data_IF_195952406361
#
_entry.id   IF_195952406361
#
_cell.length_a   1.000
_cell.length_b   1.000
_cell.length_c   1.000
_cell.angle_alpha   90.00
_cell.angle_beta   90.00
_cell.angle_gamma   90.00
#
_symmetry.space_group_name_H-M   'P 1'
#
loop_
_entity.id
_entity.type
_entity.pdbx_description
1 polymer ?
#
# COMPACT_ATOMS: atom_id res chain seq x y z
N UNK A 1 -50.63 -69.49 15.36
CA UNK A 1 -49.02 -68.63 15.48
C UNK A 1 -48.24 -69.03 14.56
N UNK A 2 -47.70 -68.15 13.80
CA UNK A 2 -46.86 -67.84 12.40
C UNK A 2 -46.09 -67.46 13.43
N UNK A 3 -44.30 -67.45 12.92
CA UNK A 3 -43.39 -67.83 12.22
C UNK A 3 -42.39 -67.90 12.51
N UNK A 4 -41.66 -69.00 12.13
CA UNK A 4 -40.05 -69.03 12.19
C UNK A 4 -39.23 -68.64 10.95
N UNK A 5 -38.05 -68.42 11.21
CA UNK A 5 -37.35 -68.79 9.95
C UNK A 5 -35.60 -68.12 10.18
N UNK A 6 -34.63 -69.21 10.52
CA UNK A 6 -33.04 -68.57 10.68
C UNK A 6 -33.01 -68.36 8.86
N UNK A 7 -31.59 -67.33 8.94
CA UNK A 7 -30.75 -67.87 8.20
C UNK A 7 -30.81 -68.08 6.88
N UNK A 8 -30.32 -66.94 5.82
CA UNK A 8 -29.48 -67.73 4.55
C UNK A 8 -28.47 -66.38 3.83
N UNK A 9 -27.51 -67.07 3.78
CA UNK A 9 -26.58 -66.24 2.89
C UNK A 9 -26.79 -65.68 1.36
N UNK A 10 -26.66 -64.69 0.78
CA UNK A 10 -26.45 -64.42 -0.85
C UNK A 10 -25.33 -63.66 -0.89
N UNK A 11 -24.56 -64.00 -1.71
CA UNK A 11 -23.76 -63.51 -2.46
C UNK A 11 -24.19 -62.98 -3.93
N UNK A 12 -24.17 -62.12 -3.93
CA UNK A 12 -24.78 -61.64 -5.39
C UNK A 12 -23.63 -60.67 -6.15
N UNK A 13 -23.07 -61.26 -7.03
CA UNK A 13 -21.80 -60.26 -7.82
C UNK A 13 -23.02 -59.33 -8.96
N UNK A 14 -22.94 -58.45 -9.24
CA UNK A 14 -23.88 -57.23 -10.37
C UNK A 14 -22.17 -57.13 -10.87
N UNK A 15 -22.03 -57.69 -12.15
CA UNK A 15 -21.07 -56.78 -13.63
C UNK A 15 -22.37 -55.36 -14.20
N UNK A 16 -21.91 -54.50 -13.86
CA UNK A 16 -22.05 -53.43 -14.72
C UNK A 16 -20.48 -53.33 -15.68
N UNK A 17 -21.03 -53.12 -16.93
CA UNK A 17 -19.90 -52.22 -18.21
C UNK A 17 -20.22 -50.95 -18.10
N UNK A 18 -19.32 -50.84 -18.51
CA UNK A 18 -18.74 -49.31 -18.67
C UNK A 18 -19.26 -48.19 -19.65
N UNK A 19 -19.18 -47.31 -19.37
CA UNK A 19 -19.34 -45.74 -20.04
C UNK A 19 -19.18 -44.98 -19.10
N UNK A 20 -18.39 -44.07 -18.66
CA UNK A 20 -17.45 -43.28 -19.66
C UNK A 20 -18.82 -41.87 -19.39
N UNK A 21 -18.66 -40.66 -18.66
CA UNK A 21 -18.48 -38.88 -18.47
C UNK A 21 -17.73 -38.65 -17.34
N UNK A 22 -17.20 -37.51 -18.11
CA UNK A 22 -16.24 -36.81 -17.21
C UNK A 22 -16.68 -36.08 -15.33
N UNK A 23 -16.36 -36.50 -14.57
CA UNK A 23 -16.17 -35.77 -13.60
C UNK A 23 -15.23 -35.32 -12.66
N UNK A 24 -14.62 -34.99 -13.54
CA UNK A 24 -13.28 -34.01 -12.37
C UNK A 24 -13.55 -33.06 -11.10
N UNK A 25 -13.92 -33.55 -9.86
CA UNK A 25 -14.13 -33.18 -8.66
C UNK A 25 -12.51 -32.66 -8.47
N UNK A 26 -12.65 -31.61 -8.62
CA UNK A 26 -11.37 -30.48 -7.95
C UNK A 26 -11.18 -30.58 -6.75
N UNK A 27 -11.01 -31.67 -6.08
CA UNK A 27 -10.01 -31.73 -5.01
C UNK A 27 -8.82 -30.10 -4.56
N UNK A 28 -9.18 -29.63 -3.80
CA UNK A 28 -8.79 -28.50 -3.70
C UNK A 28 -7.68 -28.73 -2.81
N UNK A 29 -6.33 -28.19 -4.16
CA UNK A 29 -4.63 -28.93 -3.28
C UNK A 29 -4.77 -27.38 -2.30
N UNK A 30 -4.18 -27.98 -1.46
CA UNK A 30 -3.96 -26.40 -0.09
C UNK A 30 -2.88 -25.52 -0.81
N UNK A 31 -2.48 -24.65 -0.64
CA UNK A 31 -1.08 -23.96 -1.07
C UNK A 31 -0.19 -24.30 0.09
N UNK A 32 0.99 -24.55 0.38
CA UNK A 32 1.97 -24.66 1.19
C UNK A 32 2.88 -24.00 0.75
N UNK A 33 3.57 -22.80 2.29
CA UNK A 33 4.47 -21.73 2.43
C UNK A 33 5.64 -22.10 1.11
N UNK A 34 5.99 -20.89 0.48
CA UNK A 34 6.54 -20.98 -1.30
C UNK A 34 5.95 -19.83 -1.85
N UNK A 35 6.65 -18.76 -3.02
CA UNK A 35 6.57 -18.21 -3.25
C UNK A 35 5.25 -18.34 -4.65
N UNK A 36 4.24 -18.25 -4.71
CA UNK A 36 2.97 -18.72 -5.21
C UNK A 36 2.68 -17.92 -6.56
N UNK A 37 3.03 -18.41 -7.66
CA UNK A 37 3.19 -17.78 -8.95
C UNK A 37 1.70 -17.77 -9.10
N UNK A 38 1.24 -16.38 -9.75
CA UNK A 38 -0.61 -16.67 -10.46
C UNK A 38 -0.52 -17.27 -11.76
N UNK A 39 0.52 -17.53 -12.18
CA UNK A 39 0.97 -18.55 -13.79
C UNK A 39 2.21 -18.82 -13.59
N UNK A 40 2.09 -19.74 -14.06
CA UNK A 40 3.83 -20.27 -14.71
C UNK A 40 3.50 -21.03 -15.81
N UNK A 41 4.45 -20.24 -16.94
CA UNK A 41 3.67 -20.81 -18.69
C UNK A 41 4.77 -20.67 -19.13
N UNK A 42 5.27 -21.58 -20.22
CA UNK A 42 5.76 -21.68 -20.83
C UNK A 42 6.36 -20.23 -21.80
N UNK A 43 5.98 -19.47 -22.31
CA UNK A 43 6.35 -18.46 -23.07
C UNK A 43 5.29 -17.36 -22.68
N UNK A 44 5.77 -16.01 -22.94
CA UNK A 44 5.20 -14.97 -22.86
C UNK A 44 4.00 -14.55 -23.53
N UNK A 45 4.06 -15.18 -24.18
CA UNK A 45 2.76 -15.00 -25.36
C UNK A 45 1.68 -16.20 -24.91
N UNK A 46 2.00 -17.14 -23.74
CA UNK A 46 1.00 -17.94 -23.11
C UNK A 46 0.71 -17.38 -22.00
N UNK A 47 1.20 -15.90 -21.50
CA UNK A 47 0.92 -15.85 -20.67
C UNK A 47 -0.85 -14.53 -21.13
N UNK A 48 -1.95 -15.25 -19.74
CA UNK A 48 -2.92 -14.05 -19.92
C UNK A 48 -2.97 -12.90 -20.51
N UNK A 49 -3.88 -11.70 -20.57
CA UNK A 49 -3.88 -10.07 -20.72
C UNK A 49 -3.95 -10.09 -19.59
N UNK A 50 -2.64 -9.08 -19.61
CA UNK A 50 -2.78 -8.49 -17.96
C UNK A 50 -3.95 -7.36 -18.27
N UNK A 51 -4.63 -7.27 -17.08
CA UNK A 51 -6.15 -6.69 -17.19
C UNK A 51 -5.62 -5.62 -15.57
N UNK A 52 -6.20 -4.85 -15.36
CA UNK A 52 -6.54 -4.42 -13.99
C UNK A 52 -6.53 -5.13 -13.02
N UNK A 53 -7.54 -6.16 -13.16
CA UNK A 53 -8.53 -6.91 -12.92
C UNK A 53 -6.94 -8.20 -12.07
N UNK A 54 -5.70 -8.13 -12.53
CA UNK A 54 -4.49 -9.06 -12.35
C UNK A 54 -3.25 -8.12 -12.19
N UNK A 55 -3.04 -6.56 -11.54
CA UNK A 55 -2.40 -5.88 -11.42
C UNK A 55 -1.93 -6.36 -10.09
N UNK A 56 -0.77 -6.92 -10.03
CA UNK A 56 -0.18 -7.16 -8.91
C UNK A 56 0.22 -9.15 -8.76
N UNK A 57 -0.29 -9.12 -10.00
CA UNK A 57 -0.14 -11.21 -10.39
C UNK A 57 1.09 -11.06 -10.71
N UNK A 58 1.90 -11.84 -10.36
CA UNK A 58 3.38 -12.58 -10.54
C UNK A 58 3.18 -13.90 -11.61
N UNK A 59 3.69 -13.83 -12.77
CA UNK A 59 3.90 -15.04 -13.24
C UNK A 59 5.37 -15.12 -13.77
N UNK A 60 5.38 -16.59 -14.18
CA UNK A 60 6.79 -17.33 -14.16
C UNK A 60 6.83 -17.73 -15.32
N UNK A 61 7.94 -16.78 -16.58
CA UNK A 61 8.11 -17.80 -17.70
C UNK A 61 9.34 -18.62 -18.16
N UNK A 62 8.81 -19.47 -18.11
CA UNK A 62 9.94 -21.22 -18.22
C UNK A 62 11.07 -21.32 -19.22
N UNK A 63 10.61 -20.66 -20.46
CA UNK A 63 11.86 -20.65 -21.61
C UNK A 63 12.45 -19.13 -21.47
N UNK A 64 12.16 -18.25 -20.53
CA UNK A 64 13.22 -17.39 -20.17
C UNK A 64 13.59 -17.16 -19.16
N UNK A 65 13.27 -17.94 -18.10
CA UNK A 65 13.66 -18.34 -16.63
C UNK A 65 13.09 -17.22 -15.76
N UNK A 66 12.33 -16.02 -16.09
CA UNK A 66 11.82 -14.87 -15.89
C UNK A 66 11.15 -14.56 -14.87
N UNK A 67 10.71 -14.31 -13.91
CA UNK A 67 9.81 -13.13 -13.46
C UNK A 67 8.80 -12.31 -13.71
N UNK A 68 7.95 -11.81 -13.72
CA UNK A 68 6.99 -10.53 -14.39
C UNK A 68 5.92 -10.15 -13.34
N UNK A 69 5.53 -9.33 -13.39
CA UNK A 69 4.67 -8.85 -12.82
C UNK A 69 3.57 -8.07 -13.73
N UNK A 70 2.22 -8.36 -13.44
CA UNK A 70 1.50 -7.64 -14.27
C UNK A 70 0.92 -6.58 -13.99
N UNK A 71 1.12 -4.88 -14.15
CA UNK A 71 0.97 -4.11 -13.88
C UNK A 71 0.64 -2.87 -14.77
N UNK A 72 -1.36 -2.21 -14.66
CA UNK A 72 -0.86 -1.54 -15.45
C UNK A 72 -1.36 -2.07 -16.99
N UNK A 73 -1.57 -2.60 -16.85
CA UNK A 73 -2.78 -3.50 -18.62
C UNK A 73 -1.02 -4.20 -19.29
N UNK A 74 -0.23 -4.18 -18.16
CA UNK A 74 1.50 -4.95 -18.78
C UNK A 74 1.98 -5.78 -18.12
N UNK A 75 2.65 -6.70 -18.58
CA UNK A 75 3.57 -7.79 -17.95
C UNK A 75 4.89 -6.81 -17.58
N UNK A 76 5.72 -6.75 -17.04
CA UNK A 76 6.93 -6.23 -16.73
C UNK A 76 7.62 -7.21 -16.20
N UNK A 77 8.82 -7.22 -16.79
CA UNK A 77 10.00 -8.75 -16.38
C UNK A 77 10.56 -7.93 -15.01
N UNK A 78 10.50 -8.69 -13.61
CA UNK A 78 10.98 -8.00 -12.45
C UNK A 78 12.70 -8.92 -12.41
N UNK A 79 12.36 -10.06 -13.07
CA UNK A 79 14.07 -10.42 -13.02
C UNK A 79 14.23 -11.95 -12.78
N UNK A 80 15.51 -12.92 -13.23
CA UNK A 80 15.46 -13.95 -13.45
C UNK A 80 15.29 -14.63 -12.19
N UNK A 81 14.63 -15.61 -12.36
CA UNK A 81 13.69 -17.11 -10.83
C UNK A 81 14.85 -17.16 -10.09
N UNK A 82 14.50 -17.23 -9.21
CA UNK A 82 15.98 -17.46 -7.59
C UNK A 82 15.14 -17.78 -6.46
N UNK A 83 15.78 -19.07 -6.80
CA UNK A 83 14.87 -20.13 -5.34
C UNK A 83 14.98 -18.82 -3.62
N UNK A 84 16.28 -19.02 -3.66
CA UNK A 84 16.80 -18.49 -2.40
C UNK A 84 18.68 -17.65 -2.55
N UNK A 85 18.30 -16.82 -1.60
CA UNK A 85 19.93 -16.19 -1.50
C UNK A 85 21.40 -16.60 -1.90
N UNK A 86 21.13 -17.92 -1.81
CA UNK A 86 22.58 -18.80 -1.52
C UNK A 86 22.12 -19.76 -2.63
N UNK A 87 20.92 -19.61 -3.55
CA UNK A 87 21.32 -19.57 -5.20
C UNK A 87 22.06 -18.54 -5.94
N UNK A 88 21.71 -17.48 -5.48
CA UNK A 88 22.02 -15.91 -6.39
C UNK A 88 23.61 -16.04 -6.50
N UNK A 89 23.88 -15.98 -7.92
CA UNK A 89 25.46 -15.55 -8.35
C UNK A 89 26.07 -14.77 -8.01
N UNK A 90 26.95 -14.29 -7.50
CA UNK A 90 27.66 -13.26 -7.15
C UNK A 90 27.14 -11.87 -7.85
N UNK A 91 27.31 -11.05 -7.48
CA UNK A 91 27.02 -9.69 -8.17
C UNK A 91 28.78 -9.05 -8.88
N UNK A 92 29.21 -9.73 -10.49
CA UNK A 92 30.47 -8.46 -10.67
C UNK A 92 30.17 -7.80 -11.47
N UNK A 93 30.94 -6.86 -11.96
CA UNK A 93 30.56 -6.06 -13.49
C UNK A 93 30.58 -6.43 -14.35
N UNK A 94 30.35 -7.30 -14.63
CA UNK A 94 29.86 -8.37 -15.88
C UNK A 94 28.48 -8.71 -15.41
N UNK A 95 27.80 -8.33 -14.32
CA UNK A 95 26.81 -8.66 -14.26
C UNK A 95 25.92 -7.31 -13.31
N UNK A 96 26.57 -6.18 -13.76
CA UNK A 96 25.79 -4.54 -13.17
C UNK A 96 24.88 -4.63 -14.30
N UNK A 97 23.96 -4.27 -13.54
CA UNK A 97 22.20 -3.93 -13.49
C UNK A 97 21.34 -5.41 -14.37
N UNK A 98 22.01 -6.46 -14.05
CA UNK A 98 21.13 -7.68 -13.79
C UNK A 98 20.16 -7.46 -12.75
N UNK A 99 19.11 -8.14 -13.01
CA UNK A 99 18.23 -8.40 -11.85
C UNK A 99 17.60 -9.38 -11.76
N UNK A 100 17.81 -9.89 -10.18
CA UNK A 100 16.77 -11.55 -10.06
C UNK A 100 15.94 -11.06 -9.15
N UNK A 101 14.86 -11.80 -8.80
CA UNK A 101 13.54 -12.50 -8.44
C UNK A 101 14.00 -13.39 -7.08
N UNK A 102 14.00 -13.18 -5.95
CA UNK A 102 14.03 -14.06 -4.65
C UNK A 102 12.75 -14.59 -4.66
N UNK A 103 12.64 -15.28 -5.04
CA UNK A 103 10.72 -16.42 -4.89
C UNK A 103 10.79 -16.80 -3.75
N UNK A 104 11.83 -16.78 -2.25
CA UNK A 104 11.33 -16.88 -0.69
C UNK A 104 11.24 -15.43 -0.05
N UNK A 105 11.75 -14.63 -1.10
CA UNK A 105 11.71 -13.36 0.01
C UNK A 105 10.48 -11.92 -1.01
N UNK A 106 10.27 -12.75 -2.17
CA UNK A 106 9.04 -11.89 -3.08
C UNK A 106 10.10 -10.73 -3.33
N UNK A 107 11.24 -10.32 -3.45
CA UNK A 107 11.93 -9.24 -3.69
C UNK A 107 12.72 -9.19 -4.83
N UNK A 108 12.73 -8.68 -5.77
CA UNK A 108 13.66 -7.91 -6.92
C UNK A 108 15.20 -7.40 -6.35
N UNK A 109 16.22 -8.00 -6.68
CA UNK A 109 17.44 -7.65 -6.67
C UNK A 109 17.78 -7.09 -7.75
N UNK A 110 18.95 -5.56 -7.84
CA UNK A 110 19.69 -5.34 -8.71
C UNK A 110 20.98 -5.23 -8.37
N UNK A 111 22.11 -5.80 -9.04
CA UNK A 111 23.34 -5.53 -9.09
C UNK A 111 23.91 -4.76 -9.51
N UNK A 112 24.41 -3.75 -8.41
CA UNK A 112 25.05 -2.89 -8.38
C UNK A 112 26.39 -2.00 -7.77
N UNK A 113 27.30 -2.10 -8.54
CA UNK A 113 28.71 -1.50 -7.62
C UNK A 113 29.33 -2.68 -7.08
N UNK A 114 29.00 -4.08 -7.54
CA UNK A 114 29.72 -5.12 -7.13
C UNK A 114 28.78 -5.89 -5.68
N UNK A 115 27.43 -5.01 -5.38
CA UNK A 115 26.10 -5.73 -4.50
C UNK A 115 25.35 -6.01 -5.01
N UNK A 116 24.83 -7.32 -4.83
CA UNK A 116 23.02 -7.24 -4.64
C UNK A 116 22.57 -6.05 -3.76
N UNK A 117 21.92 -5.56 -4.48
CA UNK A 117 20.85 -4.28 -4.01
C UNK A 117 19.18 -4.81 -4.27
N UNK A 118 18.68 -4.85 -2.76
CA UNK A 118 17.25 -4.21 -3.21
C UNK A 118 16.74 -3.75 -4.26
N UNK A 119 16.08 -4.03 -5.83
CA UNK A 119 15.77 -3.41 -6.04
C UNK A 119 14.27 -3.06 -6.29
N UNK A 120 13.77 -1.87 -5.89
CA UNK A 120 12.40 -1.41 -6.02
C UNK A 120 11.72 -2.29 -6.73
N UNK A 121 10.25 -2.39 -7.15
CA UNK A 121 9.72 -3.00 -8.41
C UNK A 121 9.12 -1.90 -9.37
N UNK A 122 9.62 -0.44 -8.81
CA UNK A 122 9.05 0.39 -9.35
C UNK A 122 9.33 1.50 -9.50
N UNK A 123 10.73 1.67 -9.68
CA UNK A 123 11.93 1.90 -11.24
C UNK A 123 11.63 1.37 -12.30
N UNK A 124 10.94 0.33 -12.24
CA UNK A 124 10.39 -0.13 -13.20
C UNK A 124 8.92 0.24 -13.85
N UNK A 125 8.60 0.97 -13.10
CA UNK A 125 6.80 1.17 -13.58
C UNK A 125 7.08 2.33 -13.99
N UNK A 126 8.34 3.42 -13.19
CA UNK A 126 8.43 4.94 -14.14
C UNK A 126 8.66 4.38 -15.46
N UNK A 127 9.95 3.52 -15.97
CA UNK A 127 10.65 3.64 -16.93
C UNK A 127 9.51 3.08 -18.12
N UNK A 128 8.53 1.91 -17.70
CA UNK A 128 7.44 1.64 -18.48
C UNK A 128 6.50 2.67 -19.13
N UNK A 129 5.85 3.81 -18.51
CA UNK A 129 5.44 4.59 -18.86
C UNK A 129 6.27 5.58 -19.76
N UNK A 130 7.83 6.00 -19.54
CA UNK A 130 8.37 6.22 -20.77
C UNK A 130 8.16 5.58 -21.61
N UNK A 131 8.33 4.53 -21.41
CA UNK A 131 8.64 3.91 -23.37
C UNK A 131 7.89 3.77 -24.86
N UNK A 132 7.22 4.76 -24.31
CA UNK A 132 6.10 5.35 -25.54
C UNK A 132 6.42 5.97 -26.41
N UNK A 133 7.85 6.07 -26.81
CA UNK A 133 8.22 7.28 -27.58
C UNK A 133 9.41 5.79 -28.61
N UNK A 134 9.11 5.82 -29.80
CA UNK A 134 10.01 4.42 -30.75
C UNK A 134 11.05 5.35 -30.58
N UNK A 135 12.44 4.39 -30.38
CA UNK A 135 13.02 4.03 -31.19
C UNK A 135 13.55 4.80 -32.91
N UNK A 136 14.59 5.50 -32.78
CA UNK A 136 15.49 5.47 -33.63
C UNK A 136 16.42 5.65 -33.74
N UNK A 137 17.87 4.96 -34.19
CA UNK A 137 18.98 4.51 -33.73
C UNK A 137 20.04 5.16 -34.97
N UNK A 138 21.02 6.14 -34.41
CA UNK A 138 22.43 6.03 -35.56
C UNK A 138 23.04 6.88 -34.84
N UNK A 139 24.51 6.77 -34.39
CA UNK A 139 26.31 6.50 -34.70
C UNK A 139 26.63 8.11 -34.61
N UNK A 140 27.20 8.23 -33.49
CA UNK A 140 28.51 8.39 -33.61
C UNK A 140 29.51 9.77 -34.36
N UNK A 141 29.84 11.01 -33.57
CA UNK A 141 31.47 11.39 -33.89
C UNK A 141 31.97 12.09 -32.55
N UNK A 142 33.28 11.53 -31.82
CA UNK A 142 33.99 12.46 -31.25
C UNK A 142 34.18 13.63 -31.99
N UNK A 143 35.41 14.83 -30.94
CA UNK A 143 36.69 14.44 -30.70
C UNK A 143 37.08 15.27 -29.71
N UNK A 144 38.65 14.67 -29.33
CA UNK A 144 39.16 15.27 -28.45
C UNK A 144 39.95 16.00 -28.19
N UNK A 145 40.32 16.75 -27.20
CA UNK A 145 41.61 16.93 -26.68
C UNK A 145 41.81 18.80 -26.28
N UNK A 146 42.18 18.96 -25.02
CA UNK A 146 43.74 19.38 -24.19
C UNK A 146 42.70 21.12 -24.29
N UNK A 147 43.57 21.69 -23.14
CA UNK A 147 44.59 21.51 -21.39
C UNK A 147 44.72 22.62 -20.94
N UNK A 148 44.74 22.48 -19.64
CA UNK A 148 45.67 23.11 -19.05
C UNK A 148 46.33 24.42 -18.56
N UNK A 149 45.79 24.47 -17.22
CA UNK A 149 46.35 25.22 -16.26
C UNK A 149 46.16 25.59 -15.09
N UNK A 150 46.78 25.11 -14.14
CA UNK A 150 47.72 25.26 -12.74
C UNK A 150 47.39 26.79 -12.01
N UNK A 151 47.49 26.68 -10.74
CA UNK A 151 48.43 27.08 -9.72
C UNK A 151 47.81 27.63 -8.37
N UNK A 152 48.55 26.64 -7.47
CA UNK A 152 48.32 27.09 -6.07
C UNK A 152 47.30 27.21 -5.03
N UNK A 153 47.38 26.44 -3.58
CA UNK A 153 47.95 25.97 -2.44
C UNK A 153 48.04 27.41 -1.06
N UNK A 154 47.06 26.77 -0.44
CA UNK A 154 47.68 27.00 1.16
C UNK A 154 46.74 27.16 2.11
N UNK A 155 46.31 25.62 2.60
CA UNK A 155 46.49 25.49 3.90
C UNK A 155 46.50 26.65 5.39
N UNK A 156 45.79 25.61 5.95
CA UNK A 156 45.96 26.43 7.77
C UNK A 156 45.18 25.48 8.44
N UNK A 157 45.47 25.33 9.70
CA UNK A 157 45.22 24.07 10.47
C UNK A 157 44.31 24.98 11.85
N UNK A 158 43.56 24.40 12.46
CA UNK A 158 43.17 24.60 14.14
C UNK A 158 42.31 25.02 14.36
N UNK A 159 41.38 23.91 15.09
CA UNK A 159 40.96 24.03 16.54
C UNK A 159 40.41 25.55 17.74
N UNK A 160 39.52 24.71 18.07
CA UNK A 160 38.89 25.17 19.70
C UNK A 160 38.55 26.38 19.54
N UNK A 161 37.57 26.84 20.70
CA UNK A 161 36.53 26.04 21.48
C UNK A 161 35.71 27.08 22.38
N UNK A 162 34.32 26.44 22.81
CA UNK A 162 34.21 26.94 24.17
C UNK A 162 33.21 28.38 24.18
N UNK A 163 32.25 28.21 24.31
CA UNK A 163 30.73 28.69 25.58
C UNK A 163 30.17 30.05 25.65
N UNK A 164 29.04 29.91 25.62
CA UNK A 164 28.46 30.57 26.92
C UNK A 164 28.29 32.26 26.90
N UNK A 165 27.24 32.57 27.54
CA UNK A 165 25.82 32.85 28.32
C UNK A 165 25.28 33.47 27.83
N UNK A 166 24.01 33.16 28.19
CA UNK A 166 22.75 34.23 28.25
C UNK A 166 23.11 35.13 29.71
N UNK A 167 22.40 36.33 29.61
CA UNK A 167 21.28 35.91 30.46
C UNK A 167 19.88 37.40 30.24
N UNK A 168 19.08 36.70 30.44
CA UNK A 168 17.70 36.84 30.52
C UNK A 168 17.32 38.53 30.90
N UNK A 169 15.78 39.01 30.41
CA UNK A 169 14.78 39.84 31.15
C UNK A 169 14.84 40.93 31.33
N UNK A 170 13.12 41.31 30.67
CA UNK A 170 11.77 40.82 31.41
C UNK A 170 11.13 42.26 30.69
N UNK A 171 10.06 41.73 30.38
CA UNK A 171 8.06 42.79 30.44
C UNK A 171 8.42 43.99 30.37
N UNK A 172 6.84 43.99 30.28
CA UNK A 172 5.93 44.92 30.25
C UNK A 172 5.44 46.22 28.75
N UNK A 173 4.95 46.43 28.27
CA UNK A 173 3.30 46.50 28.71
C UNK A 173 2.44 46.48 27.50
N UNK A 174 1.11 46.33 27.70
CA UNK A 174 0.20 46.30 27.01
C UNK A 174 -0.44 47.55 26.87
N UNK A 175 -1.29 48.21 25.36
CA UNK A 175 -2.52 48.50 25.58
C UNK A 175 -2.61 49.22 24.53
N UNK A 176 -3.99 48.70 23.50
CA UNK A 176 -5.14 49.22 22.91
C UNK A 176 -4.59 49.80 21.74
N UNK A 177 -5.73 50.27 20.30
CA UNK A 177 -7.20 49.58 19.96
C UNK A 177 -7.56 50.44 19.40
N UNK A 178 -8.57 49.67 18.09
CA UNK A 178 -9.45 50.47 16.97
C UNK A 178 -8.97 51.31 15.94
N UNK A 179 -9.33 50.95 14.72
CA UNK A 179 -10.40 51.24 14.10
C UNK A 179 -11.20 50.18 12.93
N UNK A 180 -12.37 50.64 13.31
CA UNK A 180 -13.17 49.99 11.85
C UNK A 180 -13.00 50.62 10.32
N UNK A 181 -13.43 50.09 9.18
CA UNK A 181 -15.09 50.50 8.45
C UNK A 181 -14.61 49.85 6.98
N UNK A 182 -15.61 48.64 6.76
CA UNK A 182 -16.31 49.21 5.64
C UNK A 182 -15.87 49.84 4.32
N UNK A 183 -16.31 49.18 3.47
CA UNK A 183 -16.85 49.33 1.92
C UNK A 183 -16.72 48.22 1.40
N UNK A 184 -18.45 47.70 0.75
CA UNK A 184 -18.97 47.06 -0.21
C UNK A 184 -19.00 48.22 -1.60
N UNK A 185 -18.48 47.44 -2.70
CA UNK A 185 -19.97 47.64 -3.34
C UNK A 185 -19.95 46.86 -5.00
N UNK A 186 -20.83 46.25 -5.34
CA UNK A 186 -21.33 45.42 -6.47
C UNK A 186 -20.90 46.46 -7.52
N UNK A 187 -21.25 45.62 -8.82
CA UNK A 187 -22.00 45.99 -9.62
C UNK A 187 -21.65 45.01 -10.93
N UNK A 188 -22.90 44.53 -11.45
CA UNK A 188 -24.26 43.55 -12.54
C UNK A 188 -23.81 44.45 -13.69
N UNK A 189 -24.11 43.41 -14.66
CA UNK A 189 -24.60 43.34 -15.75
C UNK A 189 -23.93 42.41 -17.06
N UNK A 190 -24.18 41.48 -17.79
CA UNK A 190 -25.09 41.16 -18.20
C UNK A 190 -25.12 42.21 -19.82
N UNK A 191 -24.82 41.35 -21.10
CA UNK A 191 -25.67 40.86 -21.71
C UNK A 191 -25.50 40.19 -23.02
N UNK A 192 -25.68 39.04 -23.99
CA UNK A 192 -25.80 38.33 -25.06
C UNK A 192 -25.33 38.96 -26.17
N UNK A 193 -25.22 38.52 -27.42
CA UNK A 193 -25.99 37.07 -28.23
C UNK A 193 -24.95 36.63 -29.21
N UNK A 194 -25.55 35.63 -29.69
CA UNK A 194 -25.52 34.91 -31.12
C UNK A 194 -24.36 35.29 -32.29
N UNK A 195 -24.13 34.21 -32.77
CA UNK A 195 -24.27 33.55 -34.28
C UNK A 195 -23.46 32.44 -34.71
N UNK A 196 -23.48 31.39 -35.47
CA UNK A 196 -22.73 30.46 -36.29
C UNK A 196 -21.75 31.14 -37.61
N UNK A 197 -20.98 29.86 -37.55
CA UNK A 197 -20.35 29.53 -38.66
C UNK A 197 -19.26 28.20 -38.77
N UNK A 198 -19.58 27.07 -39.32
CA UNK A 198 -18.52 26.60 -39.66
C UNK A 198 -17.46 26.56 -40.10
N UNK A 199 -15.96 25.95 -40.11
CA UNK A 199 -15.40 26.14 -40.71
C UNK A 199 -14.32 25.13 -40.09
N UNK A 200 -13.46 24.36 -40.96
CA UNK A 200 -12.69 22.98 -40.92
C UNK A 200 -11.58 23.68 -41.38
N UNK A 201 -10.19 23.28 -40.15
CA UNK A 201 -9.21 22.60 -40.68
C UNK A 201 -7.75 22.97 -40.04
N UNK A 202 -7.09 21.81 -39.03
CA UNK A 202 -6.03 21.93 -38.90
C UNK A 202 -5.11 23.43 -38.39
N UNK A 203 -4.48 23.12 -37.63
CA UNK A 203 -2.68 23.00 -37.47
C UNK A 203 -2.31 22.87 -36.03
N UNK A 204 -1.69 21.94 -35.81
CA UNK A 204 -0.65 22.15 -34.58
C UNK A 204 0.60 23.40 -34.42
N UNK A 205 0.63 23.99 -33.12
CA UNK A 205 1.61 24.49 -32.80
C UNK A 205 2.14 24.70 -31.32
N UNK A 206 2.99 23.93 -31.06
CA UNK A 206 3.41 23.46 -29.71
C UNK A 206 3.61 24.73 -28.92
N UNK A 207 3.23 24.58 -27.81
CA UNK A 207 3.74 25.26 -26.89
C UNK A 207 4.17 24.48 -25.45
N UNK A 208 5.68 24.56 -25.37
CA UNK A 208 6.30 22.95 -23.73
C UNK A 208 5.93 24.03 -23.02
N UNK A 209 5.49 23.42 -21.94
CA UNK A 209 5.77 23.89 -20.54
C UNK A 209 6.22 22.63 -19.63
N UNK A 210 7.58 22.80 -19.57
CA UNK A 210 8.14 21.82 -19.19
C UNK A 210 8.01 21.46 -17.35
N UNK A 211 7.62 20.23 -17.38
CA UNK A 211 7.11 19.95 -15.70
C UNK A 211 8.35 18.85 -15.72
N UNK A 212 9.41 19.50 -14.73
CA UNK A 212 10.52 18.88 -14.40
C UNK A 212 10.44 17.64 -13.38
N UNK A 213 10.64 16.74 -13.63
CA UNK A 213 11.10 15.17 -13.12
C UNK A 213 11.30 15.31 -11.89
N UNK A 214 10.60 14.51 -11.00
CA UNK A 214 10.39 14.27 -9.23
C UNK A 214 11.34 12.82 -9.32
N UNK A 215 12.40 13.28 -8.44
CA UNK A 215 13.49 11.85 -8.24
C UNK A 215 12.78 11.33 -7.00
N UNK A 216 13.33 9.79 -7.66
CA UNK A 216 13.43 8.46 -6.65
C UNK A 216 12.31 8.23 -5.39
N UNK A 217 10.94 8.92 -5.43
CA UNK A 217 10.01 9.02 -4.22
C UNK A 217 8.49 8.66 -4.69
N UNK A 218 8.67 7.88 -6.42
CA UNK A 218 7.95 8.66 -6.90
C UNK A 218 6.57 6.88 -6.36
N UNK A 219 6.40 5.99 -5.12
CA UNK A 219 6.72 4.78 -5.01
C UNK A 219 6.14 4.46 -3.54
N UNK A 220 6.30 4.83 -2.62
CA UNK A 220 5.83 5.76 -1.45
C UNK A 220 4.27 6.04 -1.91
N UNK A 221 3.47 6.00 -3.31
CA UNK A 221 3.22 6.78 -3.87
C UNK A 221 2.27 6.32 -4.82
N UNK A 222 2.11 4.54 -5.05
CA UNK A 222 1.28 3.82 -5.94
C UNK A 222 0.13 3.77 -5.13
N UNK A 223 -0.47 4.22 -4.22
CA UNK A 223 -1.59 4.75 -3.39
C UNK A 223 -2.01 6.21 -3.82
N UNK A 224 -1.36 7.07 -3.99
CA UNK A 224 -1.46 8.39 -4.18
C UNK A 224 -2.08 8.59 -5.71
N UNK A 225 -2.69 7.36 -7.11
CA UNK A 225 -3.08 7.04 -8.26
C UNK A 225 -4.53 7.00 -7.69
N UNK A 226 -4.75 6.39 -6.42
CA UNK A 226 -6.54 6.53 -6.03
C UNK A 226 -6.82 7.25 -5.53
N UNK A 227 -5.99 8.43 -5.12
CA UNK A 227 -6.78 9.86 -4.13
C UNK A 227 -7.01 10.56 -5.13
N UNK A 228 -8.67 11.18 -4.71
CA UNK A 228 -9.85 11.97 -5.46
C UNK A 228 -8.82 13.30 -6.08
N UNK A 229 -8.74 13.33 -7.08
CA UNK A 229 -7.66 14.38 -7.52
C UNK A 229 -8.73 16.01 -7.09
N UNK A 230 -10.18 15.83 -6.34
CA UNK A 230 -11.00 16.99 -6.13
C UNK A 230 -10.71 17.96 -4.73
N UNK A 231 -9.94 16.75 -3.82
CA UNK A 231 -9.71 17.22 -2.80
C UNK A 231 -8.70 17.70 -2.29
N UNK A 232 -8.25 18.59 -1.83
CA UNK A 232 -7.24 19.22 -1.34
C UNK A 232 -6.71 18.27 0.18
N UNK A 233 -5.54 18.05 -0.01
CA UNK A 233 -4.79 17.13 0.70
C UNK A 233 -3.49 17.76 1.96
N UNK A 234 -3.47 17.37 2.98
CA UNK A 234 -2.57 18.23 3.96
C UNK A 234 -1.34 16.91 3.57
N UNK A 235 -0.19 17.19 4.48
CA UNK A 235 0.81 15.61 4.40
C UNK A 235 1.01 15.97 5.86
N UNK A 236 1.64 14.87 5.81
CA UNK A 236 2.48 14.35 7.09
C UNK A 236 3.69 13.37 6.40
N UNK A 237 4.96 13.84 7.45
CA UNK A 237 6.23 12.89 7.26
C UNK A 237 6.54 11.81 8.66
N UNK A 238 6.16 10.41 8.26
CA UNK A 238 6.71 10.47 9.12
C UNK A 238 8.02 10.24 9.36
N UNK A 239 8.70 10.39 10.87
CA UNK A 239 9.97 10.49 10.83
C UNK A 239 10.85 9.35 11.35
N UNK A 240 10.44 8.29 11.28
CA UNK A 240 10.51 6.76 11.53
C UNK A 240 11.45 6.67 10.52
N UNK A 241 10.95 6.56 9.24
CA UNK A 241 11.31 5.66 8.05
C UNK A 241 11.29 6.79 6.43
N UNK A 242 10.88 8.06 6.63
CA UNK A 242 10.87 9.11 5.89
C UNK A 242 9.37 9.01 5.11
N UNK A 243 8.40 8.39 5.35
CA UNK A 243 7.71 8.11 4.41
C UNK A 243 6.77 9.24 4.19
N UNK A 244 5.90 9.92 3.18
CA UNK A 244 5.24 11.02 3.33
C UNK A 244 3.56 10.07 3.21
N UNK A 245 2.50 11.04 3.55
CA UNK A 245 1.54 10.14 4.09
C UNK A 245 0.38 11.59 3.59
N UNK A 246 -0.49 11.44 2.85
CA UNK A 246 -1.45 12.33 2.57
C UNK A 246 -2.38 12.55 3.74
N UNK A 247 -2.83 13.56 4.33
CA UNK A 247 -4.04 13.89 5.48
C UNK A 247 -5.42 14.55 4.68
N UNK A 248 -6.04 14.35 5.14
CA UNK A 248 -7.33 14.67 4.92
C UNK A 248 -8.59 15.21 6.61
N UNK A 249 -9.15 15.95 6.43
CA UNK A 249 -9.65 16.40 7.17
C UNK A 249 -11.43 16.00 7.16
N UNK A 250 -12.26 15.12 8.04
CA UNK A 250 -13.56 14.93 8.00
C UNK A 250 -14.04 15.45 9.48
N UNK A 251 -15.09 15.90 8.95
CA UNK A 251 -15.71 16.39 10.18
C UNK A 251 -14.88 17.50 11.58
N UNK A 252 -14.62 16.86 12.30
CA UNK A 252 -13.90 17.12 13.47
C UNK A 252 -11.73 16.23 13.91
N UNK A 253 -12.11 15.24 12.54
CA UNK A 253 -10.76 14.51 12.89
C UNK A 253 -10.42 14.36 11.56
N UNK A 254 -8.91 14.57 11.82
CA UNK A 254 -7.77 14.22 10.93
C UNK A 254 -7.58 12.55 10.73
N UNK A 255 -7.38 12.13 9.32
CA UNK A 255 -7.41 10.98 9.23
C UNK A 255 -5.91 11.15 7.76
N UNK A 256 -5.10 9.39 8.21
CA UNK A 256 -4.28 9.49 7.13
C UNK A 256 -5.24 8.95 5.87
N UNK A 257 -4.98 9.65 4.69
CA UNK A 257 -5.45 9.50 3.50
C UNK A 257 -5.16 7.81 3.06
N UNK A 258 -3.62 7.41 2.88
CA UNK A 258 -3.46 6.38 2.72
C UNK A 258 -3.15 5.40 4.59
N UNK A 259 -2.93 4.12 3.52
CA UNK A 259 -2.80 2.91 4.86
C UNK A 259 -1.29 3.34 5.65
N UNK A 260 -1.29 2.91 6.58
CA UNK A 260 0.30 3.07 7.14
C UNK A 260 1.02 1.80 6.16
N UNK A 261 2.51 2.64 5.80
CA UNK A 261 3.43 1.23 5.54
C UNK A 261 4.75 1.20 5.95
N UNK A 262 4.70 1.21 7.98
CA UNK A 262 5.72 1.13 8.06
C UNK A 262 5.81 0.11 8.27
N UNK A 263 7.42 -0.77 7.99
CA UNK A 263 8.16 -2.15 8.30
C UNK A 263 8.04 -2.25 9.97
N UNK A 264 7.45 -2.84 10.29
CA UNK A 264 7.68 -3.71 11.79
C UNK A 264 7.76 -4.72 12.40
N UNK A 265 9.37 -5.30 12.54
CA UNK A 265 9.85 -6.71 12.89
C UNK A 265 10.45 -6.77 13.94
N UNK A 266 9.42 -6.49 14.90
CA UNK A 266 9.34 -6.71 16.36
C UNK A 266 9.36 -7.91 16.88
N UNK A 267 9.92 -9.12 17.98
CA UNK A 267 9.67 -10.00 18.22
C UNK A 267 9.19 -9.61 19.71
N UNK A 268 8.24 -9.59 20.25
CA UNK A 268 7.67 -9.85 21.69
C UNK A 268 7.67 -11.07 22.09
N UNK A 269 7.96 -10.71 23.65
CA UNK A 269 7.94 -12.19 24.15
C UNK A 269 7.14 -13.09 24.01
N UNK A 270 5.70 -13.29 23.83
CA UNK A 270 4.42 -14.23 23.31
C UNK A 270 4.63 -14.25 21.66
N UNK A 271 4.95 -13.47 20.94
CA UNK A 271 4.40 -14.04 19.66
C UNK A 271 5.80 -12.93 18.91
N UNK A 272 5.77 -13.36 17.54
CA UNK A 272 6.55 -12.58 16.36
C UNK A 272 5.30 -11.29 15.84
N UNK A 273 5.76 -10.39 16.56
CA UNK A 273 4.71 -8.92 16.38
C UNK A 273 5.47 -8.67 14.78
N UNK A 274 4.29 -8.92 13.33
CA UNK A 274 4.85 -8.71 12.12
C UNK A 274 3.89 -7.92 11.54
N UNK A 275 4.62 -7.08 10.34
CA UNK A 275 3.51 -6.58 9.70
C UNK A 275 4.29 -7.56 8.26
N UNK A 276 2.89 -7.50 7.14
CA UNK A 276 2.87 -7.86 6.40
C UNK A 276 2.57 -7.61 5.22
N UNK A 277 3.07 -7.22 3.61
CA UNK A 277 2.62 -7.18 2.55
C UNK A 277 1.13 -8.32 2.14
N UNK A 278 0.02 -7.75 1.29
CA UNK A 278 -0.44 -8.51 1.00
C UNK A 278 0.36 -9.53 -0.32
N UNK A 279 0.16 -10.73 -0.29
CA UNK A 279 1.35 -11.78 -1.24
C UNK A 279 3.14 -10.57 -1.12
N UNK A 280 2.94 -9.73 -2.22
CA UNK A 280 4.35 -9.47 -2.20
C UNK A 280 4.53 -8.00 -1.59
N UNK A 281 5.47 -7.14 -1.99
CA UNK A 281 6.06 -6.10 -2.14
C UNK A 281 5.20 -4.80 -2.80
N UNK A 282 5.04 -4.94 -4.29
CA UNK A 282 4.06 -4.49 -4.96
C UNK A 282 2.54 -4.00 -3.83
N UNK A 283 1.98 -4.87 -2.99
CA UNK A 283 0.62 -4.59 -2.24
C UNK A 283 1.04 -3.64 -1.64
N UNK A 284 1.97 -3.55 -0.84
CA UNK A 284 2.34 -2.89 0.39
C UNK A 284 2.64 -1.50 -0.13
N UNK A 285 3.25 -1.07 -1.06
CA UNK A 285 3.36 0.14 -1.64
C UNK A 285 1.70 0.85 -2.70
N UNK A 286 0.90 -0.18 -3.33
CA UNK A 286 -0.73 0.16 -3.24
C UNK A 286 -1.38 0.15 -2.20
N UNK A 287 -1.39 -0.55 -1.35
CA UNK A 287 -2.42 -0.76 -0.35
C UNK A 287 -1.87 -0.28 1.41
N UNK A 288 -0.57 0.25 1.26
CA UNK A 288 0.67 -0.02 2.39
C UNK A 288 0.26 -1.63 3.51
N UNK A 289 0.59 -1.87 5.14
CA UNK A 289 1.21 -2.90 5.23
C UNK A 289 -0.23 -3.70 6.35
N UNK A 290 -0.13 -4.68 5.92
CA UNK A 290 -1.19 -5.60 6.99
C UNK A 290 -0.43 -5.79 8.21
N UNK A 291 -1.24 -5.22 9.36
CA UNK A 291 -0.65 -5.87 10.96
C UNK A 291 -1.10 -6.79 11.72
N UNK A 292 -0.38 -7.28 12.22
CA UNK A 292 -1.20 -8.36 13.94
C UNK A 292 -1.67 -7.00 14.55
N UNK A 293 -2.06 -7.29 15.53
CA UNK A 293 -2.93 -6.48 16.16
C UNK A 293 -1.74 -6.18 17.27
N UNK A 294 -0.96 -7.24 17.57
CA UNK A 294 0.33 -7.01 18.76
C UNK A 294 1.34 -5.82 18.01
N UNK A 295 1.21 -5.98 16.47
CA UNK A 295 2.66 -4.64 16.07
C UNK A 295 1.32 -3.43 16.15
N UNK A 296 0.10 -3.27 15.21
CA UNK A 296 -0.80 -2.04 15.58
C UNK A 296 -0.69 -1.56 16.92
N UNK A 297 -1.01 -2.22 17.81
CA UNK A 297 -1.31 -2.12 19.40
C UNK A 297 0.62 -1.25 19.65
N UNK A 298 1.87 -1.75 19.27
CA UNK A 298 3.14 -1.35 19.42
C UNK A 298 3.33 -2.28 21.05
N UNK A 299 3.06 -3.43 20.87
CA UNK A 299 3.17 -4.44 22.04
C UNK A 299 4.25 -4.51 23.15
N UNK A 300 5.24 -3.94 21.95
CA UNK A 300 6.82 -4.30 22.71
C UNK A 300 7.05 -3.00 23.03
N UNK A 301 6.53 -1.56 22.60
CA UNK A 301 6.73 -0.79 23.67
C UNK A 301 7.76 0.64 23.29
N UNK A 302 7.87 -0.06 21.80
CA UNK A 302 9.26 0.62 21.30
C UNK A 302 8.77 2.34 21.19
N UNK A 303 7.30 2.59 20.46
CA UNK A 303 7.09 3.73 20.00
C UNK A 303 6.26 4.60 21.87
N UNK A 304 5.64 4.18 22.12
CA UNK A 304 4.89 4.06 23.72
C UNK A 304 4.75 3.36 24.34
N UNK A 305 4.03 3.48 25.71
CA UNK A 305 4.20 2.45 26.72
C UNK A 305 2.52 2.15 26.77
N UNK A 306 1.60 2.61 26.08
CA UNK A 306 -0.05 2.17 26.39
C UNK A 306 -0.30 1.29 26.42
N UNK A 307 0.33 0.84 24.69
CA UNK A 307 -0.15 -1.12 24.34
C UNK A 307 0.99 -1.80 25.00
N UNK A 308 1.68 -1.40 25.87
CA UNK A 308 2.98 -2.40 26.51
C UNK A 308 2.21 -3.94 26.76
N UNK A 309 2.66 -4.97 26.16
CA UNK A 309 1.84 -5.88 26.30
C UNK A 309 0.07 -6.36 26.10
N UNK A 310 -0.39 -5.70 25.64
CA UNK A 310 -1.03 -5.64 24.82
C UNK A 310 -1.33 -6.81 24.02
N UNK A 311 -1.98 -7.74 23.56
CA UNK A 311 -2.29 -8.93 22.69
C UNK A 311 -2.55 -10.08 22.43
N UNK A 312 -2.71 -11.37 22.27
CA UNK A 312 -3.51 -12.22 22.25
C UNK A 312 -3.44 -12.58 23.28
N UNK A 313 -5.13 -12.76 24.04
CA UNK A 313 -5.64 -13.69 24.96
C UNK A 313 -5.12 -12.53 26.53
N UNK A 314 -4.93 -11.47 25.94
CA UNK A 314 -4.74 -10.45 26.67
C UNK A 314 -5.84 -9.27 26.78
N UNK A 315 -6.67 -9.12 27.44
CA UNK A 315 -7.69 -7.78 27.73
C UNK A 315 -6.83 -6.59 27.91
N UNK A 316 -6.63 -5.52 27.02
CA UNK A 316 -6.08 -4.36 26.92
C UNK A 316 -6.96 -2.95 27.34
N UNK A 317 -6.83 -2.99 28.42
CA UNK A 317 -7.53 -1.96 29.24
C UNK A 317 -6.77 -0.38 29.56
N UNK A 318 -6.00 0.29 28.21
CA UNK A 318 -5.86 1.55 28.43
C UNK A 318 -6.84 2.30 28.73
N UNK A 319 -7.48 2.98 29.58
CA UNK A 319 -8.21 4.16 29.27
C UNK A 319 -7.37 5.66 28.44
N UNK A 320 -6.33 5.74 28.21
CA UNK A 320 -5.49 6.62 27.38
C UNK A 320 -5.70 6.03 25.46
N UNK A 321 -5.72 7.21 25.26
CA UNK A 321 -5.33 7.06 23.62
C UNK A 321 -4.21 6.16 23.42
N UNK A 322 -3.85 5.24 22.20
CA UNK A 322 -3.28 4.40 22.56
C UNK A 322 -2.44 4.75 20.58
N UNK A 323 -1.00 5.22 21.05
CA UNK A 323 -0.58 5.68 19.55
C UNK A 323 -0.42 4.27 19.08
N UNK A 324 0.14 3.65 19.42
CA UNK A 324 0.18 1.82 18.70
C UNK A 324 1.56 2.39 17.69
N UNK A 325 1.28 1.39 16.93
CA UNK A 325 2.37 1.64 15.50
C UNK A 325 2.77 3.02 14.89
N UNK A 326 1.41 3.82 15.32
CA UNK A 326 1.40 5.22 14.12
C UNK A 326 2.86 6.48 14.62
N UNK A 327 2.42 7.30 13.96
CA UNK A 327 3.66 8.16 13.92
C UNK A 327 3.41 9.09 15.37
N UNK A 328 4.24 9.93 15.59
CA UNK A 328 3.85 11.12 16.79
C UNK A 328 3.30 11.60 16.84
N UNK A 329 2.63 12.24 17.21
CA UNK A 329 1.26 13.26 17.26
C UNK A 329 -0.04 12.66 15.96
N UNK A 330 0.10 10.77 16.26
CA UNK A 330 -1.00 10.23 15.41
C UNK A 330 -1.40 8.80 16.34
N UNK A 331 -2.46 8.60 16.39
CA UNK A 331 -2.72 7.04 16.94
C UNK A 331 -3.58 6.06 16.53
N UNK A 332 -3.95 5.09 16.89
CA UNK A 332 -4.84 3.78 16.36
C UNK A 332 -5.98 4.07 16.92
N UNK A 333 -6.69 4.36 16.21
CA UNK A 333 -8.25 4.65 16.39
C UNK A 333 -9.01 3.21 17.42
N UNK A 334 -10.14 3.97 18.34
CA UNK A 334 -10.96 3.07 18.93
C UNK A 334 -12.25 3.49 18.70
N UNK A 335 -13.22 2.64 18.74
CA UNK A 335 -14.36 2.19 18.14
C UNK A 335 -15.36 3.64 18.25
N UNK A 336 -15.16 4.47 19.47
CA UNK A 336 -15.77 5.65 19.82
C UNK A 336 -15.39 6.71 18.52
N UNK A 337 -14.39 6.88 18.02
CA UNK A 337 -13.37 7.67 17.45
C UNK A 337 -13.59 7.28 15.58
N UNK A 338 -14.00 5.81 15.38
CA UNK A 338 -14.66 5.38 14.35
C UNK A 338 -15.70 5.32 14.21
N UNK A 339 -16.55 5.21 14.68
CA UNK A 339 -17.88 5.97 14.70
C UNK A 339 -18.12 7.61 14.60
N UNK A 340 -17.16 7.99 15.66
CA UNK A 340 -17.49 9.65 14.96
C UNK A 340 -17.05 10.16 13.67
N UNK A 341 -16.04 9.35 12.96
CA UNK A 341 -16.17 9.42 11.47
C UNK A 341 -17.30 9.06 10.53
N UNK A 342 -17.70 7.59 10.91
CA UNK A 342 -19.39 6.80 10.49
C UNK A 342 -20.14 8.33 10.52
N UNK A 343 -20.03 8.91 11.74
CA UNK A 343 -21.17 10.01 11.66
C UNK A 343 -20.98 11.11 11.53
N UNK A 344 -19.88 11.73 11.19
CA UNK A 344 -19.54 12.60 9.80
C UNK A 344 -19.81 12.94 8.66
N UNK A 345 -19.53 11.53 8.22
CA UNK A 345 -19.94 11.19 6.66
C UNK A 345 -21.35 11.14 6.06
N UNK A 346 -21.77 10.32 7.33
CA UNK A 346 -23.89 9.92 7.34
C UNK A 346 -23.64 8.65 6.66
N UNK A 347 -24.96 9.05 5.42
CA UNK A 347 -25.59 8.25 5.02
C UNK A 347 -24.67 7.43 4.27
N UNK A 348 -24.72 6.24 3.59
CA UNK A 348 -23.86 5.03 2.75
C UNK A 348 -22.51 5.53 3.00
N UNK A 349 -22.33 5.71 4.22
CA UNK A 349 -20.80 5.92 4.84
C UNK A 349 -19.46 5.42 4.07
N UNK A 350 -20.18 3.78 3.76
CA UNK A 350 -19.46 2.89 2.70
C UNK A 350 -18.91 3.35 1.57
N UNK A 351 -19.65 3.87 0.74
CA UNK A 351 -19.94 4.45 -0.37
C UNK A 351 -18.84 5.96 -0.54
N UNK A 352 -19.29 6.74 0.80
CA UNK A 352 -18.05 7.76 0.48
C UNK A 352 -16.74 8.17 0.68
N UNK A 353 -16.76 6.66 1.69
CA UNK A 353 -15.11 6.35 2.35
C UNK A 353 -14.27 5.77 1.23
N UNK A 354 -14.55 4.86 0.46
CA UNK A 354 -13.93 3.85 -0.61
C UNK A 354 -13.13 4.88 -1.46
N UNK A 355 -12.07 4.80 -2.44
CA UNK A 355 -11.78 5.22 -3.25
C UNK A 355 -12.71 5.23 -4.41
N UNK A 356 -12.17 5.97 -5.49
CA UNK A 356 -13.03 6.18 -6.90
C UNK A 356 -12.66 4.94 -7.65
N UNK A 357 -11.26 4.33 -7.60
CA UNK A 357 -11.45 3.29 -8.60
C UNK A 357 -10.37 2.13 -7.54
N UNK A 358 -10.65 0.72 -8.18
CA UNK A 358 -9.28 -0.19 -7.19
C UNK A 358 -10.22 -1.05 -6.76
N UNK A 359 -11.90 -1.36 -6.77
CA UNK A 359 -12.96 -2.05 -6.38
C UNK A 359 -13.31 -3.24 -7.31
N UNK A 360 -13.52 -3.68 -6.83
CA UNK A 360 -13.65 -5.29 -7.46
C UNK A 360 -15.75 -5.22 -7.95
N UNK A 361 -15.61 -5.22 -9.23
CA UNK A 361 -17.38 -5.17 -10.20
C UNK A 361 -17.40 -3.62 -9.66
N UNK A 362 -17.02 -2.91 -10.13
CA UNK A 362 -17.30 -1.37 -10.18
C UNK A 362 -17.88 -1.25 -8.70
N UNK A 363 -17.45 -1.59 -8.02
CA UNK A 363 -18.11 -1.53 -6.40
C UNK A 363 -17.24 -0.38 -5.81
N UNK A 364 -16.54 0.71 -6.49
CA UNK A 364 -16.05 1.81 -6.07
C UNK A 364 -16.77 2.97 -5.11
N UNK A 365 -15.95 3.63 -4.27
CA UNK A 365 -16.59 4.60 -3.34
C UNK A 365 -16.69 6.01 -4.84
N UNK A 366 -17.37 6.73 -3.66
CA UNK A 366 -17.56 8.45 -3.95
C UNK A 366 -16.14 9.07 -4.20
N UNK A 367 -15.66 8.34 -2.62
CA UNK A 367 -14.43 8.98 -2.06
C UNK A 367 -14.27 10.78 -2.06
N UNK A 368 -15.91 11.14 -1.50
CA UNK A 368 -16.16 12.60 -1.62
C UNK A 368 -15.46 13.34 -0.48
N UNK A 369 -14.92 12.51 0.70
CA UNK A 369 -14.37 13.20 1.92
C UNK A 369 -12.51 13.19 1.63
N UNK A 370 -12.00 12.17 0.77
CA UNK A 370 -10.56 11.50 0.66
C UNK A 370 -10.20 11.31 1.51
N UNK A 371 -11.06 10.43 2.15
CA UNK A 371 -10.20 9.05 3.04
C UNK A 371 -9.25 7.74 1.86
N UNK A 372 -10.00 7.79 0.70
CA UNK A 372 -9.42 6.55 0.03
C UNK A 372 -8.84 5.51 0.48
N UNK A 373 -9.90 5.19 1.12
CA UNK A 373 -9.91 3.57 1.49
C UNK A 373 -9.85 2.66 -0.18
N UNK A 374 -8.92 1.93 0.05
CA UNK A 374 -8.51 1.33 -1.15
C UNK A 374 -8.88 -0.65 -0.01
N UNK A 375 -9.09 -1.70 -1.24
CA UNK A 375 -9.46 -3.02 -1.05
C UNK A 375 -8.41 -3.72 -0.19
N UNK A 376 -7.68 -3.45 0.62
CA UNK A 376 -6.41 -4.02 0.77
C UNK A 376 -6.34 -5.66 1.21
N UNK A 377 -7.42 -6.34 1.13
CA UNK A 377 -8.10 -7.33 1.95
C UNK A 377 -7.20 -7.76 3.44
N UNK A 378 -7.20 -9.10 3.35
CA UNK A 378 -6.71 -9.18 5.47
C UNK A 378 -5.81 -10.68 4.76
N UNK A 379 -5.15 -10.49 5.84
CA UNK A 379 -3.93 -12.05 6.34
C UNK A 379 -4.57 -12.95 7.76
N UNK A 380 -5.26 -13.78 7.15
CA UNK A 380 -5.92 -14.75 8.79
C UNK A 380 -4.77 -15.05 9.41
N UNK A 381 -5.65 -15.63 10.60
CA UNK A 381 -4.69 -16.21 11.65
C UNK A 381 -3.45 -17.75 11.51
N UNK A 382 -3.90 -18.07 10.03
CA UNK A 382 -3.18 -19.26 9.65
C UNK A 382 -2.14 -18.76 8.85
N UNK A 383 -1.95 -17.68 8.34
CA UNK A 383 -1.34 -17.00 7.16
C UNK A 383 -1.57 -16.70 5.80
N UNK A 384 -2.84 -17.25 5.51
CA UNK A 384 -3.40 -17.21 4.44
C UNK A 384 -4.38 -15.79 3.78
N UNK A 385 -3.70 -15.10 2.13
CA UNK A 385 -4.36 -13.88 2.26
C UNK A 385 -5.86 -14.32 1.81
N UNK A 386 -6.71 -12.92 1.72
CA UNK A 386 -7.96 -13.12 1.34
C UNK A 386 -8.39 -11.55 1.15
N UNK A 387 -9.56 -11.63 0.16
CA UNK A 387 -10.31 -10.27 0.07
C UNK A 387 -9.71 -9.22 -0.82
N UNK A 388 -8.36 -9.18 -1.60
CA UNK A 388 -7.67 -8.87 -2.24
C UNK A 388 -8.65 -7.96 -3.52
N UNK A 389 -8.67 -6.65 -3.64
CA UNK A 389 -9.93 -5.85 -4.75
C UNK A 389 -11.36 -6.30 -4.02
N UNK A 390 -11.14 -7.36 -3.23
CA UNK A 390 -13.01 -6.54 -2.47
C UNK A 390 -13.18 -6.35 -1.08
N UNK A 391 -12.41 -6.25 -0.20
CA UNK A 391 -12.66 -5.87 1.06
C UNK A 391 -11.21 -4.99 1.75
N UNK A 392 -11.41 -4.16 2.57
CA UNK A 392 -10.52 -3.98 3.35
C UNK A 392 -10.95 -3.36 4.85
N UNK A 393 -10.02 -3.83 6.02
CA UNK A 393 -10.43 -3.87 7.46
C UNK A 393 -9.51 -2.88 8.15
N UNK A 394 -9.48 -2.45 9.07
CA UNK A 394 -8.99 -1.49 9.43
C UNK A 394 -9.20 -1.64 11.00
N UNK A 395 -7.89 -1.75 12.11
CA UNK A 395 -7.92 -2.05 13.35
C UNK A 395 -8.42 -0.90 14.05
N UNK A 396 -9.11 -1.63 15.30
CA UNK A 396 -8.97 -0.71 16.32
C UNK A 396 -8.66 -1.24 17.61
N UNK A 397 -8.54 -0.37 18.77
CA UNK A 397 -7.80 -0.16 19.93
C UNK A 397 -8.87 -1.16 20.88
N UNK A 398 -9.85 -1.08 20.81
CA UNK A 398 -11.03 -1.77 21.38
C UNK A 398 -10.85 -3.58 21.21
N UNK A 399 -10.58 -3.99 22.44
CA UNK A 399 -10.79 -5.33 22.71
C UNK A 399 -12.21 -6.24 22.24
N UNK A 400 -12.11 -7.20 21.53
CA UNK A 400 -13.50 -7.85 21.93
C UNK A 400 -13.68 -8.60 22.84
N UNK A 401 -15.12 -9.29 22.85
CA UNK A 401 -15.64 -9.97 23.67
C UNK A 401 -14.82 -10.88 24.54
N UNK A 402 -14.43 -11.76 23.50
CA UNK A 402 -13.34 -12.56 23.73
C UNK A 402 -11.80 -12.33 23.64
N UNK A 403 -10.77 -12.11 24.57
CA UNK A 403 -9.48 -12.23 24.99
C UNK A 403 -8.57 -12.23 23.16
N UNK A 404 -8.90 -13.14 22.82
CA UNK A 404 -8.18 -13.49 21.57
C UNK A 404 -8.46 -12.77 20.50
N UNK A 405 -9.87 -11.61 20.38
CA UNK A 405 -10.17 -11.62 19.19
C UNK A 405 -10.69 -9.32 19.33
N UNK A 406 -9.88 -8.59 18.12
CA UNK A 406 -10.48 -7.23 18.81
C UNK A 406 -11.37 -6.40 17.71
N UNK A 407 -12.01 -5.70 17.98
CA UNK A 407 -12.42 -4.64 17.17
C UNK A 407 -12.01 -4.29 15.99
N UNK A 408 -12.58 -4.22 14.65
CA UNK A 408 -12.06 -3.41 13.43
C UNK A 408 -13.32 -3.08 12.80
N UNK A 409 -13.36 -2.23 11.63
CA UNK A 409 -13.72 -1.51 11.26
C UNK A 409 -13.88 -1.86 9.30
N UNK A 410 -14.97 -1.92 8.36
CA UNK A 410 -14.23 -2.21 7.17
C UNK A 410 -15.53 -1.96 6.22
N UNK A 411 -14.81 -2.15 5.00
CA UNK A 411 -15.69 -1.05 3.45
C UNK A 411 -15.42 -2.94 2.32
N UNK A 412 -16.55 -2.91 1.95
CA UNK A 412 -16.62 -4.22 1.25
C UNK A 412 -17.26 -3.63 -0.28
N UNK A 413 -16.92 -4.24 -1.29
CA UNK A 413 -17.18 -4.04 -2.65
C UNK A 413 -18.70 -3.39 -3.08
N UNK A 414 -19.68 -4.76 -2.78
CA UNK A 414 -20.44 -4.43 -2.27
C UNK A 414 -21.77 -4.11 -1.69
N UNK A 415 -20.76 -3.15 -0.38
CA UNK A 415 -21.96 -2.60 0.72
C UNK A 415 -21.65 -1.01 0.43
N UNK A 416 -22.62 -0.52 0.30
CA UNK A 416 -22.94 1.10 0.38
C UNK A 416 -22.31 1.36 2.17
N UNK A 417 -22.45 0.35 3.00
CA UNK A 417 -22.39 1.21 4.71
C UNK A 417 -21.09 0.17 5.27
N UNK A 418 -19.89 1.32 6.11
CA UNK A 418 -19.45 0.54 6.60
C UNK A 418 -19.99 -0.63 7.95
N UNK A 419 -19.28 -1.23 7.74
CA UNK A 419 -19.33 -2.71 8.91
C UNK A 419 -18.58 -2.11 10.27
N UNK A 420 -18.73 -1.98 11.40
CA UNK A 420 -18.02 -1.06 12.58
C UNK A 420 -18.26 -2.05 13.97
N UNK A 421 -18.89 -3.23 14.03
CA UNK A 421 -19.29 -4.21 15.12
C UNK A 421 -18.28 -5.41 14.95
N UNK A 422 -17.52 -5.79 14.06
CA UNK A 422 -17.38 -6.53 13.56
C UNK A 422 -15.92 -6.96 14.61
N UNK A 423 -15.65 -8.21 14.40
CA UNK A 423 -14.11 -8.83 15.54
C UNK A 423 -13.52 -9.47 14.71
N UNK A 424 -12.48 -10.00 14.87
CA UNK A 424 -11.32 -10.69 13.82
C UNK A 424 -10.58 -11.06 15.37
N UNK A 425 -9.55 -12.24 15.12
CA UNK A 425 -8.52 -12.72 15.81
C UNK A 425 -7.46 -12.12 15.79
N UNK A 426 -7.48 -11.73 17.10
CA UNK A 426 -5.83 -10.61 16.85
C UNK A 426 -4.74 -11.39 16.29
N UNK A 427 -3.97 -12.35 15.52
CA UNK A 427 -3.27 -12.90 14.71
C UNK A 427 -3.14 -12.75 13.74
N UNK A 428 -4.54 -12.66 13.06
CA UNK A 428 -4.91 -12.11 11.80
C UNK A 428 -4.25 -10.59 11.85
N UNK A 429 -3.92 -10.19 10.20
CA UNK A 429 -3.39 -9.27 9.97
C UNK A 429 -4.23 -8.30 9.01
N UNK A 430 -4.64 -6.88 9.47
CA UNK A 430 -5.18 -6.19 8.63
C UNK A 430 -4.70 -4.71 8.68
N UNK A 431 -5.09 -3.72 7.43
CA UNK A 431 -4.70 -2.49 7.67
C UNK A 431 -4.51 -1.53 9.19
N UNK A 432 -3.96 -0.39 9.19
CA UNK A 432 -3.70 0.39 9.82
C UNK A 432 -4.06 1.87 9.47
N UNK A 433 -4.67 2.63 9.75
CA UNK A 433 -5.21 4.40 9.33
C UNK A 433 -5.06 4.83 10.61
N UNK A 434 -3.99 5.91 10.58
CA UNK A 434 -3.82 6.60 11.91
C UNK A 434 -4.47 8.02 11.70
N UNK A 435 -4.99 8.33 12.91
CA UNK A 435 -5.76 9.15 13.34
C UNK A 435 -4.93 10.48 14.44
N UNK A 436 -4.70 11.42 13.64
CA UNK A 436 -4.44 12.63 14.31
C UNK A 436 -4.59 12.72 15.81
N UNK A 437 -3.72 13.19 17.06
CA UNK A 437 -3.96 13.58 17.97
C UNK A 437 -4.86 14.76 18.16
N UNK A 438 -5.95 14.93 18.67
CA UNK A 438 -6.48 15.79 19.22
C UNK A 438 -5.64 16.94 19.93
N UNK A 439 -5.32 18.20 19.37
CA UNK A 439 -4.78 19.59 20.68
C UNK A 439 -5.31 19.63 21.35
#
# INVERSE_FOLDING_TARGET
>A
MKLSILLTIVFSAIFFTACGDDSSSSAGNLPNNGGDFAFSEETVEDLPACTESRDGDFAKVESDNTVRLCYAERWITLGESVETRDSLKNCTDSREGERAFLESEQVTLICSEGKWNVFEIEDLLEKSSSSMESSSSSSISEPASSSSEVIASSSGTAESSISSALPSSSSNSEISSSSEAISSSTSVAKSSSSAESEGVSSSVSESSSSSAIPSSSSLAKLSWQYLNPAIDYGEMTDARDGQVYKTVKIGNQTWMAENLNYTYRQKTSSLDSSSFCYYSAYYCSKYGRLYMWSAAMDSAALFSTAGKGCGYNITCNSRKTIRGICPAGWHLPDTTEIRTLINAVGNKAGTALKSTSGWKNDGNGTDIYGFSALPAGFRDYLGNFHYNGESTSFWSTTTGDAKSWAYYFDLDYNSEYVRNYSTIFKHSAISVRCLKDSN
#
